data_IF_124544613797
#
_entry.id   IF_124544613797
#
_cell.length_a   1.000
_cell.length_b   1.000
_cell.length_c   1.000
_cell.angle_alpha   90.00
_cell.angle_beta   90.00
_cell.angle_gamma   90.00
#
_symmetry.space_group_name_H-M   'P 1'
#
loop_
_entity.id
_entity.type
_entity.pdbx_description
1 polymer ?
#
# COMPACT_ATOMS: atom_id res chain seq x y z
N UNK A 1 -0.93 -2.64 14.34
CA UNK A 1 -0.75 -2.83 13.43
C UNK A 1 -0.41 -2.25 12.48
N UNK A 2 0.12 -3.18 11.58
CA UNK A 2 1.06 -2.38 9.83
C UNK A 2 0.07 -1.78 8.86
N UNK A 3 -0.12 -0.16 9.15
CA UNK A 3 -0.80 0.47 7.89
C UNK A 3 -0.29 0.41 6.70
N UNK A 4 -1.50 1.08 6.18
CA UNK A 4 -0.81 1.46 4.34
C UNK A 4 0.32 2.30 4.37
N UNK A 5 -0.17 3.57 5.61
CA UNK A 5 0.67 4.82 5.62
C UNK A 5 1.84 4.10 6.32
N UNK A 6 1.86 3.08 6.96
CA UNK A 6 3.26 2.43 7.59
C UNK A 6 3.98 2.38 6.48
N UNK A 7 3.47 1.55 5.58
CA UNK A 7 4.35 0.63 4.22
C UNK A 7 4.73 1.73 3.58
N UNK A 8 4.06 2.74 3.61
CA UNK A 8 4.21 4.12 2.06
C UNK A 8 5.58 4.71 2.96
N UNK A 9 5.51 4.74 4.23
CA UNK A 9 6.50 5.66 4.68
C UNK A 9 8.08 4.83 4.82
N UNK A 10 8.22 3.18 4.77
CA UNK A 10 8.90 2.46 4.81
C UNK A 10 9.09 1.94 3.83
N UNK A 11 8.67 2.22 2.41
CA UNK A 11 8.91 2.18 0.95
C UNK A 11 8.75 3.36 0.25
N UNK A 12 9.37 4.03 0.24
CA UNK A 12 9.75 5.47 -0.69
C UNK A 12 9.69 5.69 -1.75
N UNK A 13 10.04 4.48 -2.51
CA UNK A 13 10.36 4.16 -4.09
C UNK A 13 10.06 2.53 -3.87
N UNK A 14 9.52 2.97 -5.47
CA UNK A 14 9.41 1.61 -6.33
C UNK A 14 7.48 1.22 -6.51
N UNK A 15 6.69 0.26 -6.92
CA UNK A 15 5.25 0.21 -7.12
C UNK A 15 5.58 -1.74 -6.48
N UNK A 16 4.02 -1.11 -5.92
CA UNK A 16 3.73 -2.36 -4.86
C UNK A 16 2.44 -2.18 -5.01
N UNK A 17 1.61 -3.34 -4.70
CA UNK A 17 0.29 -3.85 -4.65
C UNK A 17 -0.20 -4.12 -3.40
N UNK A 18 -0.88 -3.92 -2.62
CA UNK A 18 -1.38 -4.09 -1.15
C UNK A 18 -2.25 -4.24 -1.29
N UNK A 19 -2.63 -5.83 -0.66
CA UNK A 19 -3.72 -6.24 0.07
C UNK A 19 -3.99 -6.04 0.95
N UNK A 20 -5.65 -5.05 1.48
CA UNK A 20 -5.43 -4.84 2.85
C UNK A 20 -7.28 -6.57 3.05
N UNK A 21 -8.46 -6.32 3.77
CA UNK A 21 -9.21 -7.26 4.53
C UNK A 21 -9.93 -6.95 3.24
N UNK A 22 -10.42 -5.50 2.33
CA UNK A 22 -11.44 -5.38 1.91
C UNK A 22 -11.11 -5.39 0.35
N UNK A 23 -9.66 -4.80 0.49
CA UNK A 23 -9.38 -4.65 -1.34
C UNK A 23 -7.71 -4.54 -1.44
N UNK A 24 -7.53 -4.59 -3.09
CA UNK A 24 -6.31 -4.37 -3.27
C UNK A 24 -5.92 -2.58 -3.49
N UNK A 25 -4.53 -1.99 -2.83
CA UNK A 25 -4.53 -0.68 -3.68
C UNK A 25 -2.88 -0.66 -3.91
N UNK A 26 -2.98 0.13 -4.45
CA UNK A 26 -1.55 0.77 -5.65
C UNK A 26 -0.48 1.26 -4.64
N UNK A 27 0.51 1.19 -4.78
CA UNK A 27 1.07 2.03 -4.07
C UNK A 27 3.02 2.70 -5.27
N UNK A 28 2.74 3.51 -5.23
CA UNK A 28 3.80 3.88 -6.41
C UNK A 28 4.67 5.25 -5.67
N UNK A 29 5.92 4.59 -5.41
CA UNK A 29 6.82 5.93 -4.88
C UNK A 29 6.36 6.44 -3.46
N UNK A 30 6.27 5.82 -2.60
CA UNK A 30 5.31 6.07 -1.37
C UNK A 30 3.77 6.80 -1.10
N UNK A 31 3.62 7.21 -2.26
CA UNK A 31 1.93 7.32 -2.45
C UNK A 31 1.11 6.09 -2.62
N UNK A 32 -0.02 5.81 -1.98
CA UNK A 32 -1.08 5.04 -2.43
C UNK A 32 -2.01 5.76 -3.02
N UNK A 33 -2.83 4.85 -3.66
CA UNK A 33 -3.86 5.35 -4.43
C UNK A 33 -5.09 4.74 -4.72
N UNK A 34 -6.26 5.17 -4.07
CA UNK A 34 -7.37 4.74 -3.71
C UNK A 34 -8.58 5.04 -3.94
N UNK A 35 -9.80 5.19 -4.22
CA UNK A 35 -11.09 5.46 -4.53
C UNK A 35 -11.62 6.55 -2.79
N UNK A 36 -10.90 5.66 -1.87
CA UNK A 36 -10.75 6.64 -0.52
C UNK A 36 -9.87 6.52 0.49
N UNK A 37 -9.41 7.20 1.49
CA UNK A 37 -8.78 7.23 2.00
C UNK A 37 -8.13 5.95 3.04
N UNK A 38 -7.60 4.86 2.52
CA UNK A 38 -7.49 3.88 3.05
C UNK A 38 -6.01 3.93 4.17
N UNK A 39 -5.37 5.19 4.56
CA UNK A 39 -4.27 5.13 4.76
C UNK A 39 -4.19 4.47 6.17
N UNK A 40 -4.95 4.22 6.95
CA UNK A 40 -5.48 3.48 8.20
C UNK A 40 -5.71 1.85 8.13
N UNK A 41 -5.57 1.50 6.69
CA UNK A 41 -6.48 -0.05 6.99
C UNK A 41 -4.75 -0.81 7.02
N UNK A 42 -5.05 -1.98 7.78
CA UNK A 42 -4.33 -2.73 7.88
C UNK A 42 -3.90 -3.79 6.52
N UNK A 43 -2.39 -3.83 6.58
CA UNK A 43 -1.78 -4.44 5.17
C UNK A 43 -1.44 -5.65 5.61
N UNK A 44 -2.54 -7.06 4.70
CA UNK A 44 -2.52 -8.03 4.79
C UNK A 44 -1.39 -8.82 4.12
N UNK A 45 -1.31 -8.52 2.88
CA UNK A 45 -0.17 -8.63 2.31
C UNK A 45 0.43 -7.53 1.13
N UNK A 46 1.68 -8.23 0.61
CA UNK A 46 1.55 -7.33 -0.37
C UNK A 46 2.47 -7.85 -1.37
N UNK A 47 3.07 -7.33 -2.50
CA UNK A 47 4.02 -8.02 -3.52
C UNK A 47 4.69 -6.63 -4.02
N UNK A 48 5.47 -7.04 -4.77
CA UNK A 48 6.25 -5.69 -5.37
C UNK A 48 6.21 -5.81 -6.29
N UNK A 49 5.55 -4.72 -7.73
CA UNK A 49 5.22 -4.96 -9.06
C UNK A 49 6.54 -4.58 -9.89
N UNK A 50 7.44 -5.45 -10.04
CA UNK A 50 8.48 -5.47 -11.54
C UNK A 50 8.05 -5.12 -12.76
N UNK A 51 8.32 -4.42 -13.54
CA UNK A 51 8.32 -4.32 -15.13
C UNK A 51 9.43 -4.76 -15.75
#
# INVERSE_FOLDING_TARGET
>A
CYTVEDFCRDNPEGVYVLGTGSHAIAVIDGDYYDAWDSGCEQVMYYYRKDD
#
